data_IF_014055039783
#
_entry.id   IF_014055039783
#
_cell.length_a   1.000
_cell.length_b   1.000
_cell.length_c   1.000
_cell.angle_alpha   90.00
_cell.angle_beta   90.00
_cell.angle_gamma   90.00
#
_symmetry.space_group_name_H-M   'P 1'
#
loop_
_entity.id
_entity.type
_entity.pdbx_description
1 polymer ?
#
# COMPACT_ATOMS: atom_id res chain seq x y z
N UNK A 1 -11.50 -27.68 -26.10
CA UNK A 1 -11.94 -25.82 -25.91
C UNK A 1 -13.12 -25.66 -25.15
N UNK A 2 -14.09 -25.88 -25.32
CA UNK A 2 -15.41 -25.58 -24.21
C UNK A 2 -15.33 -26.46 -23.13
N UNK A 3 -14.90 -27.94 -23.17
CA UNK A 3 -14.56 -28.14 -21.42
C UNK A 3 -13.43 -28.44 -20.75
N UNK A 4 -12.07 -27.54 -21.63
CA UNK A 4 -11.03 -27.46 -20.94
C UNK A 4 -10.94 -26.19 -20.09
N UNK A 5 -11.72 -24.85 -20.43
CA UNK A 5 -12.48 -23.48 -19.73
C UNK A 5 -12.78 -24.03 -18.37
N UNK A 6 -13.88 -25.39 -18.16
CA UNK A 6 -14.85 -25.50 -17.05
C UNK A 6 -13.80 -26.09 -16.19
N UNK A 7 -12.78 -26.88 -16.50
CA UNK A 7 -12.07 -27.32 -15.04
C UNK A 7 -10.67 -26.59 -14.66
N UNK A 8 -10.55 -25.31 -15.19
CA UNK A 8 -9.56 -24.31 -14.69
C UNK A 8 -10.08 -24.18 -12.89
N UNK A 9 -8.85 -24.39 -12.33
CA UNK A 9 -9.41 -24.20 -10.70
C UNK A 9 -9.83 -22.24 -10.50
N UNK A 10 -10.33 -21.99 -10.03
CA UNK A 10 -10.49 -20.69 -9.53
C UNK A 10 -9.64 -20.77 -8.25
N UNK A 11 -9.18 -19.26 -8.55
CA UNK A 11 -8.20 -19.28 -7.07
C UNK A 11 -8.22 -17.42 -6.63
N UNK A 12 -7.55 -16.94 -6.18
CA UNK A 12 -7.57 -15.65 -5.99
C UNK A 12 -6.01 -15.66 -5.82
N UNK A 13 -5.77 -14.01 -6.26
CA UNK A 13 -4.11 -13.91 -6.05
C UNK A 13 -3.99 -12.33 -6.35
N UNK A 14 -4.49 -11.79 -4.80
CA UNK A 14 -4.08 -10.13 -4.30
C UNK A 14 -2.22 -9.79 -4.79
N UNK A 15 -2.61 -8.55 -5.43
CA UNK A 15 -0.82 -7.92 -5.61
C UNK A 15 -1.36 -6.65 -5.45
N UNK A 16 0.10 -6.19 -4.54
CA UNK A 16 0.13 -4.64 -4.90
C UNK A 16 1.12 -4.03 -6.26
N UNK A 17 -0.06 -2.99 -6.78
CA UNK A 17 0.95 -1.92 -7.48
C UNK A 17 1.93 -1.30 -6.57
N UNK A 18 3.45 -0.85 -7.40
CA UNK A 18 4.28 -0.26 -6.50
C UNK A 18 3.63 1.09 -6.19
N UNK A 19 3.88 1.25 -5.09
CA UNK A 19 3.99 2.56 -4.32
C UNK A 19 4.24 3.65 -5.28
N UNK A 20 3.78 4.81 -5.68
CA UNK A 20 4.49 6.23 -5.59
C UNK A 20 5.13 6.64 -4.79
N UNK A 21 6.13 7.27 -5.08
CA UNK A 21 7.13 8.11 -4.01
C UNK A 21 6.25 8.87 -3.58
N UNK A 22 6.13 9.98 -2.77
CA UNK A 22 5.46 10.59 -1.99
C UNK A 22 6.24 11.92 -0.97
N UNK A 23 5.76 12.87 -0.28
CA UNK A 23 6.36 13.58 -0.13
C UNK A 23 5.03 14.68 1.26
N UNK A 24 6.33 14.90 2.04
CA UNK A 24 5.60 15.57 3.20
C UNK A 24 4.70 16.81 3.19
N UNK A 25 3.21 16.84 3.62
CA UNK A 25 2.82 18.08 3.76
C UNK A 25 3.16 19.18 3.83
N UNK A 26 2.69 20.42 4.77
CA UNK A 26 3.22 21.77 5.78
C UNK A 26 3.20 21.22 6.86
N UNK A 27 2.61 20.00 7.27
CA UNK A 27 2.52 19.94 8.83
C UNK A 27 4.20 18.67 9.07
N UNK A 28 4.95 18.30 7.84
CA UNK A 28 5.63 16.83 8.15
C UNK A 28 4.61 15.58 7.78
N UNK A 29 3.57 15.15 7.70
CA UNK A 29 2.81 14.09 7.66
C UNK A 29 2.61 13.78 6.15
N UNK A 30 2.75 12.58 5.94
CA UNK A 30 3.03 12.01 4.42
C UNK A 30 1.78 11.12 4.43
N UNK A 31 0.82 11.31 2.78
CA UNK A 31 -0.25 10.03 2.61
C UNK A 31 0.20 9.15 1.92
N UNK A 32 0.23 8.14 2.88
CA UNK A 32 0.56 6.57 1.89
C UNK A 32 -0.34 6.19 1.15
N UNK A 33 -0.40 5.59 -0.22
CA UNK A 33 -1.30 4.61 -0.76
C UNK A 33 -0.62 3.84 -1.16
N UNK A 34 -1.42 2.86 -1.50
CA UNK A 34 -1.05 1.52 -2.43
C UNK A 34 -2.12 1.33 -3.48
N UNK A 35 -1.77 0.28 -4.24
CA UNK A 35 -3.34 -0.18 -5.06
C UNK A 35 -3.46 -1.13 -5.12
N UNK A 36 -4.29 -1.98 -5.26
CA UNK A 36 -4.24 -3.34 -4.86
C UNK A 36 -5.27 -3.77 -5.89
N UNK A 37 -5.22 -4.96 -6.99
CA UNK A 37 -5.76 -6.15 -7.63
C UNK A 37 -5.68 -7.55 -7.10
N UNK A 38 -6.86 -8.20 -7.75
CA UNK A 38 -6.64 -9.76 -7.57
C UNK A 38 -6.42 -9.80 -8.95
N UNK A 39 -5.38 -10.70 -9.25
CA UNK A 39 -4.96 -11.06 -10.66
C UNK A 39 -5.46 -12.70 -10.86
N UNK A 40 -6.39 -12.87 -9.43
CA UNK A 40 -6.80 -14.69 -9.53
C UNK A 40 -7.93 -14.45 -10.42
N UNK A 41 -9.05 -15.54 -10.38
CA UNK A 41 -10.07 -15.59 -11.53
C UNK A 41 -11.10 -15.70 -10.23
N UNK A 42 -11.40 -15.33 -9.05
CA UNK A 42 -11.99 -15.33 -8.27
C UNK A 42 -12.18 -14.29 -7.59
N UNK A 43 -13.48 -13.52 -7.31
CA UNK A 43 -13.71 -12.40 -6.07
C UNK A 43 -12.72 -13.31 -4.71
N UNK A 44 -12.07 -12.50 -4.17
CA UNK A 44 -12.42 -12.71 -2.56
C UNK A 44 -13.46 -12.92 -1.50
N UNK A 45 -12.96 -13.91 -0.75
CA UNK A 45 -14.38 -14.63 -0.08
C UNK A 45 -14.88 -13.63 0.44
N UNK A 46 -14.04 -12.55 1.60
CA UNK A 46 -14.06 -11.60 2.65
C UNK A 46 -12.84 -10.49 2.36
N UNK A 47 -13.68 -9.27 3.34
CA UNK A 47 -13.16 -7.93 3.55
C UNK A 47 -11.23 -8.40 4.34
N UNK A 48 -10.69 -8.22 3.89
CA UNK A 48 -8.93 -8.15 4.48
C UNK A 48 -8.25 -6.93 5.20
N UNK A 49 -7.07 -6.87 5.69
CA UNK A 49 -6.21 -5.95 6.06
C UNK A 49 -4.98 -5.33 5.37
N UNK A 50 -5.25 -3.79 4.60
CA UNK A 50 -3.76 -3.64 4.32
C UNK A 50 -3.28 -2.65 5.02
N UNK A 51 -1.80 -3.43 5.38
CA UNK A 51 -0.91 -2.42 6.77
C UNK A 51 0.40 -1.82 6.03
N UNK A 52 0.77 -0.88 6.27
CA UNK A 52 1.72 0.10 6.48
C UNK A 52 2.78 0.05 7.34
N UNK A 53 3.92 -0.15 6.93
CA UNK A 53 5.12 -0.07 8.11
C UNK A 53 6.67 -0.11 7.89
N UNK A 54 7.16 1.13 9.33
CA UNK A 54 8.33 1.54 8.81
C UNK A 54 9.67 0.50 8.88
N UNK A 55 9.30 -0.63 8.84
CA UNK A 55 10.50 -1.75 8.13
C UNK A 55 9.81 -3.11 7.71
N UNK A 56 11.27 -3.21 7.18
CA UNK A 56 11.40 -4.80 6.05
C UNK A 56 10.55 -6.11 6.82
N UNK A 57 10.86 -5.90 8.01
CA UNK A 57 10.08 -7.14 8.82
C UNK A 57 8.71 -6.66 9.34
N UNK A 58 8.07 -6.02 8.78
CA UNK A 58 6.72 -5.94 9.20
C UNK A 58 5.98 -5.40 10.87
N UNK A 59 6.94 -4.91 11.59
CA UNK A 59 6.94 -5.01 12.52
C UNK A 59 6.67 -3.94 13.50
N UNK A 60 6.72 -2.46 12.59
CA UNK A 60 6.10 -1.42 13.37
C UNK A 60 5.30 -0.60 12.32
N UNK A 61 3.95 -0.56 12.74
CA UNK A 61 2.54 -0.37 12.13
C UNK A 61 2.95 1.52 11.89
N UNK A 62 2.47 1.55 10.92
CA UNK A 62 2.13 3.22 10.61
C UNK A 62 0.60 3.06 10.80
N UNK A 63 -0.04 2.24 9.78
CA UNK A 63 -1.36 2.28 9.86
C UNK A 63 -2.07 1.10 9.25
N UNK A 64 -3.15 0.85 9.38
CA UNK A 64 -4.01 -0.29 8.14
C UNK A 64 -5.58 0.45 8.03
N UNK A 65 -5.98 -0.22 6.79
CA UNK A 65 -7.29 0.13 6.84
C UNK A 65 -8.08 -1.28 6.03
N UNK A 66 -9.28 -1.56 6.22
CA UNK A 66 -10.07 -2.93 5.96
C UNK A 66 -10.04 -2.21 4.58
N UNK A 67 -10.11 -3.26 3.65
CA UNK A 67 -10.54 -3.43 2.28
C UNK A 67 -11.79 -4.67 1.98
N UNK A 68 -12.60 -4.04 1.12
CA UNK A 68 -13.98 -5.29 0.83
C UNK A 68 -13.08 -5.52 -0.29
N UNK A 69 -14.17 -7.26 -0.37
CA UNK A 69 -13.96 -8.14 -1.28
C UNK A 69 -13.75 -7.47 -3.20
N UNK A 70 -12.55 -7.99 -3.68
CA UNK A 70 -11.89 -7.19 -4.76
C UNK A 70 -12.69 -8.65 -5.85
N UNK A 71 -12.93 -8.14 -6.91
CA UNK A 71 -13.08 -8.59 -7.83
C UNK A 71 -12.10 -9.39 -8.64
N UNK A 72 -12.00 -10.61 -9.43
CA UNK A 72 -10.85 -11.62 -9.53
C UNK A 72 -10.64 -10.69 -11.18
N UNK A 73 -9.92 -11.34 -12.21
CA UNK A 73 -9.29 -11.18 -13.59
C UNK A 73 -8.69 -9.42 -13.68
N UNK A 74 -8.30 -8.61 -12.48
CA UNK A 74 -7.90 -7.63 -11.96
C UNK A 74 -8.67 -6.93 -12.57
N UNK A 75 -10.36 -7.08 -12.43
CA UNK A 75 -11.37 -6.24 -13.11
C UNK A 75 -11.69 -4.68 -12.57
N UNK A 76 -10.82 -4.90 -10.99
CA UNK A 76 -11.03 -3.86 -10.07
C UNK A 76 -10.09 -3.64 -9.38
N UNK A 77 -9.49 -2.00 -8.92
CA UNK A 77 -8.61 -1.70 -8.48
C UNK A 77 -9.22 -0.99 -7.11
N UNK A 78 -8.34 -1.04 -6.20
CA UNK A 78 -8.90 -0.39 -4.63
C UNK A 78 -7.69 0.30 -4.17
N UNK A 79 -7.81 0.94 -3.70
CA UNK A 79 -7.07 2.52 -3.56
C UNK A 79 -6.97 2.38 -1.85
N UNK A 80 -5.95 1.63 -0.58
CA UNK A 80 -6.01 1.87 0.21
C UNK A 80 -4.94 2.69 0.66
N UNK A 81 -5.21 4.21 1.67
CA UNK A 81 -4.65 5.01 1.88
C UNK A 81 -4.64 5.15 3.50
N UNK A 82 -3.22 5.73 3.84
CA UNK A 82 -3.28 6.28 5.57
C UNK A 82 -2.42 6.91 6.08
N UNK A 83 -2.28 8.06 6.45
CA UNK A 83 -1.01 8.68 6.85
C UNK A 83 -0.50 8.63 7.51
N UNK A 84 0.48 8.65 7.35
CA UNK A 84 2.59 9.31 8.17
C UNK A 84 2.19 10.10 8.54
N UNK A 85 2.15 10.29 10.32
CA UNK A 85 2.03 11.80 10.66
C UNK A 85 3.42 11.91 11.39
N UNK A 86 3.95 13.32 11.30
CA UNK A 86 5.38 13.88 12.30
C UNK A 86 6.61 13.12 11.06
N UNK A 87 6.33 12.49 10.23
CA UNK A 87 7.56 11.76 9.17
C UNK A 87 8.87 13.07 9.78
N UNK A 88 9.90 12.16 10.07
CA UNK A 88 11.00 13.10 10.28
C UNK A 88 11.60 13.85 8.99
N UNK A 89 12.36 14.63 9.03
CA UNK A 89 13.26 14.75 7.62
C UNK A 89 14.37 14.01 7.39
N UNK A 90 14.32 13.74 6.00
CA UNK A 90 15.16 12.16 4.95
C UNK A 90 14.35 11.63 4.26
N UNK A 91 14.82 11.04 3.92
CA UNK A 91 14.59 9.68 2.58
C UNK A 91 13.41 8.44 3.60
N UNK A 92 12.92 8.46 3.92
CA UNK A 92 12.10 7.09 4.66
C UNK A 92 11.19 6.13 3.83
N UNK A 93 11.70 4.98 3.95
CA UNK A 93 11.38 3.34 3.36
C UNK A 93 9.96 3.07 4.03
N UNK A 94 9.33 2.64 3.49
CA UNK A 94 7.69 2.15 4.04
C UNK A 94 7.39 0.69 3.60
N UNK A 95 7.04 -0.45 4.34
CA UNK A 95 6.20 -1.58 3.44
C UNK A 95 4.76 -1.51 3.48
N UNK A 96 4.58 -2.05 2.64
CA UNK A 96 3.00 -2.46 2.56
C UNK A 96 2.67 -3.84 2.08
N UNK A 97 1.66 -4.34 3.12
CA UNK A 97 1.39 -6.02 3.08
C UNK A 97 -0.06 -6.08 3.29
N UNK A 98 -0.38 -6.35 1.82
CA UNK A 98 -1.73 -6.49 1.47
C UNK A 98 -2.28 -8.23 2.13
N UNK A 99 -3.66 -7.89 2.50
CA UNK A 99 -3.87 -9.23 3.45
C UNK A 99 -2.97 -9.69 4.75
N UNK A 100 -2.45 -8.46 5.73
CA UNK A 100 -1.07 -8.92 6.73
C UNK A 100 -1.55 -9.80 7.70
N UNK A 101 -2.62 -10.26 7.56
CA UNK A 101 -2.84 -11.54 8.58
C UNK A 101 -3.38 -12.87 7.41
N UNK A 102 -2.99 -13.11 6.56
CA UNK A 102 -3.12 -14.29 5.66
C UNK A 102 -4.33 -14.68 5.79
N UNK A 103 -5.16 -13.82 5.53
CA UNK A 103 -6.69 -14.23 5.95
C UNK A 103 -7.53 -14.80 4.21
N UNK A 104 -6.85 -14.85 4.04
CA UNK A 104 -7.65 -14.56 1.87
C UNK A 104 -6.57 -15.75 1.31
N UNK A 105 -7.07 -16.83 1.51
CA UNK A 105 -5.72 -18.33 0.69
C UNK A 105 -5.45 -17.88 -0.49
N UNK A 106 -4.31 -17.91 -0.94
CA UNK A 106 -4.05 -17.11 -2.27
C UNK A 106 -3.11 -17.93 -3.21
N UNK A 107 -3.04 -18.05 -4.64
CA UNK A 107 -2.06 -18.79 -5.38
C UNK A 107 -0.97 -18.33 -5.21
N UNK A 108 -0.11 -17.37 -4.53
CA UNK A 108 0.81 -16.58 -4.06
C UNK A 108 0.79 -15.86 -2.93
N UNK A 109 1.23 -16.22 -2.01
CA UNK A 109 1.36 -15.35 -0.49
C UNK A 109 2.60 -14.79 -0.26
N UNK A 110 3.56 -14.51 -1.56
CA UNK A 110 5.15 -14.01 -1.43
C UNK A 110 5.19 -13.08 -2.13
N UNK A 111 3.78 -12.20 -2.71
CA UNK A 111 3.59 -11.74 -3.59
C UNK A 111 2.84 -10.19 -3.42
N UNK A 112 2.60 -10.32 -1.73
CA UNK A 112 1.33 -9.29 -0.98
C UNK A 112 2.28 -8.14 -0.63
N UNK A 113 3.75 -8.06 -0.52
CA UNK A 113 4.82 -7.07 -0.01
C UNK A 113 5.15 -6.25 -0.93
N UNK A 114 4.95 -5.15 -1.11
CA UNK A 114 5.71 -3.55 -1.90
C UNK A 114 6.31 -2.94 -0.92
N UNK A 115 7.53 -1.94 -1.57
CA UNK A 115 7.94 -0.87 -0.52
C UNK A 115 7.52 0.14 -1.29
N UNK A 116 7.72 1.71 -0.48
CA UNK A 116 8.10 2.78 -1.40
C UNK A 116 8.39 3.90 -0.39
N UNK A 117 8.84 4.87 -0.56
CA UNK A 117 9.53 5.92 0.07
C UNK A 117 8.66 7.34 -0.23
N UNK A 118 9.17 7.67 1.08
CA UNK A 118 8.70 9.52 1.57
C UNK A 118 9.93 10.10 1.37
N UNK A 119 9.74 10.93 0.79
CA UNK A 119 10.76 12.45 1.36
C UNK A 119 10.15 13.34 2.29
N UNK A 120 10.80 13.29 3.32
CA UNK A 120 10.36 14.68 4.31
C UNK A 120 11.76 15.73 4.33
N UNK A 121 11.09 16.99 3.49
CA UNK A 121 12.03 18.26 3.39
C UNK A 121 12.37 18.86 4.65
N UNK A 122 13.01 18.89 5.27
CA UNK A 122 14.06 19.41 6.81
C UNK A 122 12.90 21.01 6.08
N UNK A 123 12.18 21.58 6.83
CA UNK A 123 11.12 22.30 7.19
C UNK A 123 11.93 23.49 7.68
N UNK A 124 12.72 23.70 5.85
CA UNK A 124 13.38 25.24 5.93
C UNK A 124 12.95 26.60 6.38
N UNK A 125 12.52 27.06 8.01
CA UNK A 125 12.46 28.12 8.38
C UNK A 125 13.04 29.42 8.17
N UNK A 126 12.89 29.33 6.35
CA UNK A 126 13.60 30.46 5.62
C UNK A 126 13.46 32.02 6.65
N UNK A 127 13.79 32.08 7.52
CA UNK A 127 13.78 33.47 7.89
C UNK A 127 14.80 34.19 6.72
N UNK A 128 13.85 34.92 5.55
CA UNK A 128 14.42 36.01 4.68
C UNK A 128 14.75 37.52 6.04
N UNK A 129 15.99 37.57 6.37
CA UNK A 129 16.24 38.96 6.79
C UNK A 129 15.80 39.91 5.99
N UNK A 130 14.48 40.78 5.87
CA UNK A 130 14.01 42.12 5.64
C UNK A 130 14.86 43.10 5.90
N UNK A 131 16.13 43.11 4.84
CA UNK A 131 17.03 44.29 5.07
C UNK A 131 16.00 45.86 4.92
N UNK A 132 15.20 46.44 5.49
CA UNK A 132 15.03 47.70 5.34
C UNK A 132 16.27 48.54 5.41
N UNK A 133 16.05 49.54 4.63
CA UNK A 133 17.25 50.45 4.64
C UNK A 133 16.07 51.69 5.04
#
# INVERSE_FOLDING_TARGET
FRQEVANVPLYVNLAPESPAHTATNSNGDATLSVRIYNNGSTTTDKPFEVSFYRDAFLTDLIGSVTVPPVAGCVREQLTATVVWEDVPAGLHNYWVAIDSFNKIPESNEVDNVTTGAVLADPVSTMYLPISLR
#
